data_IF_558908297410
#
_entry.id   IF_558908297410
#
_cell.length_a   1.000
_cell.length_b   1.000
_cell.length_c   1.000
_cell.angle_alpha   90.00
_cell.angle_beta   90.00
_cell.angle_gamma   90.00
#
_symmetry.space_group_name_H-M   'P 1'
#
loop_
_entity.id
_entity.type
_entity.pdbx_description
1 polymer ?
#
# COMPACT_ATOMS: atom_id res chain seq x y z
N UNK A 1 5.96 -4.51 15.84
CA UNK A 1 6.84 -4.32 14.79
C UNK A 1 5.23 -4.89 13.48
N UNK A 2 5.14 -3.48 12.83
CA UNK A 2 4.08 -3.69 11.92
C UNK A 2 4.66 -3.87 10.69
N UNK A 3 4.14 -4.71 9.79
CA UNK A 3 4.68 -4.95 8.23
C UNK A 3 3.25 -4.30 7.30
N UNK A 4 4.23 -3.29 6.20
CA UNK A 4 3.03 -2.99 5.50
C UNK A 4 2.54 -3.87 4.22
N UNK A 5 1.32 -3.40 4.16
CA UNK A 5 1.00 -4.33 2.83
C UNK A 5 0.06 -3.29 2.37
N UNK A 6 0.73 -3.95 1.25
CA UNK A 6 0.21 -3.24 -0.07
C UNK A 6 -1.10 -4.00 -0.89
N UNK A 7 -2.22 -3.40 -1.62
CA UNK A 7 -3.20 -4.13 -2.24
C UNK A 7 -2.57 -3.67 -3.22
N UNK A 8 -2.09 -4.67 -4.24
CA UNK A 8 -2.49 -4.83 -5.53
C UNK A 8 -3.69 -5.49 -6.85
N UNK A 9 -4.62 -4.55 -7.37
CA UNK A 9 -5.91 -5.24 -7.31
C UNK A 9 -6.05 -4.44 -9.30
N UNK A 10 -6.52 -5.53 -9.67
CA UNK A 10 -6.80 -5.44 -11.72
C UNK A 10 -8.21 -4.61 -11.34
N UNK A 11 -8.86 -4.49 -10.30
CA UNK A 11 -10.38 -4.49 -10.05
C UNK A 11 -10.01 -2.87 -9.67
N UNK A 12 -10.41 -1.57 -10.54
CA UNK A 12 -10.35 -0.39 -9.58
C UNK A 12 -11.99 0.37 -9.54
N UNK A 13 -11.67 0.45 -8.29
CA UNK A 13 -12.91 1.47 -7.64
C UNK A 13 -12.92 2.41 -6.12
N UNK A 14 -13.56 3.11 -5.56
CA UNK A 14 -13.85 3.32 -4.73
C UNK A 14 -14.12 2.44 -3.36
N UNK A 15 -15.05 1.55 -3.87
CA UNK A 15 -15.51 0.43 -2.79
C UNK A 15 -14.58 -0.28 -2.75
N UNK A 16 -13.71 -0.59 -3.42
CA UNK A 16 -13.10 -1.64 -3.69
C UNK A 16 -11.38 -1.05 -3.04
N UNK A 17 -11.08 0.17 -2.92
CA UNK A 17 -10.06 0.88 -2.58
C UNK A 17 -10.38 0.73 -1.02
N UNK A 18 -11.75 1.28 -0.42
CA UNK A 18 -11.81 1.19 0.67
C UNK A 18 -11.91 0.02 1.49
N UNK A 19 -12.45 -1.13 0.86
CA UNK A 19 -12.73 -2.30 1.59
C UNK A 19 -10.57 -3.16 1.65
N UNK A 20 -10.40 -2.35 0.96
CA UNK A 20 -8.69 -2.67 1.52
C UNK A 20 -8.38 -1.76 2.52
N UNK A 21 -8.36 -0.80 2.55
CA UNK A 21 -7.95 0.49 3.62
C UNK A 21 -8.79 -0.52 4.98
N UNK A 22 -9.93 -0.78 4.76
CA UNK A 22 -10.57 -1.44 6.53
C UNK A 22 -9.71 -2.61 6.74
N UNK A 23 -9.50 -3.49 5.62
CA UNK A 23 -8.57 -4.68 5.90
C UNK A 23 -7.42 -4.64 6.23
N UNK A 24 -6.90 -3.57 6.68
CA UNK A 24 -6.19 -3.43 7.17
C UNK A 24 -4.50 -2.82 6.07
N UNK A 25 -4.98 -2.79 5.14
CA UNK A 25 -3.41 -2.61 3.97
C UNK A 25 -3.28 -1.08 4.05
N UNK A 26 -1.69 -0.68 3.82
CA UNK A 26 -0.82 0.35 4.22
C UNK A 26 -1.08 1.05 2.82
N UNK A 27 -1.11 0.45 1.94
CA UNK A 27 -1.69 1.39 0.19
C UNK A 27 -2.75 0.17 -0.32
N UNK A 28 -3.38 1.04 -1.24
CA UNK A 28 -3.59 0.44 -2.43
C UNK A 28 -3.11 1.18 -3.88
N UNK A 29 -2.91 -0.14 -4.98
CA UNK A 29 -2.68 0.15 -6.69
C UNK A 29 -3.32 -0.78 -6.85
N UNK A 30 -3.21 -0.14 -8.37
CA UNK A 30 -4.18 -0.58 -9.45
C UNK A 30 -3.22 -1.43 -10.15
N UNK A 31 -3.57 -2.57 -11.07
CA UNK A 31 -2.86 -3.65 -12.30
C UNK A 31 -3.39 -2.56 -13.87
N UNK A 32 -2.48 -2.80 -14.66
CA UNK A 32 -0.88 -2.67 -14.40
C UNK A 32 -0.32 -1.65 -13.56
N UNK A 33 0.54 -2.14 -12.44
CA UNK A 33 1.44 -0.77 -11.94
C UNK A 33 3.02 -0.63 -12.48
N UNK A 34 3.04 0.23 -12.54
CA UNK A 34 4.30 0.84 -13.08
C UNK A 34 5.69 0.55 -12.32
N UNK A 35 6.52 -0.02 -12.57
CA UNK A 35 7.25 -0.99 -11.23
C UNK A 35 8.32 0.88 -10.97
N UNK A 36 8.48 1.62 -11.79
CA UNK A 36 9.21 2.99 -11.27
C UNK A 36 8.23 3.53 -10.09
N UNK A 37 7.12 3.27 -10.03
CA UNK A 37 5.40 3.99 -9.24
C UNK A 37 5.91 3.21 -7.78
N UNK A 38 5.75 1.75 -7.57
CA UNK A 38 5.99 0.85 -6.78
C UNK A 38 7.25 1.24 -6.26
N UNK A 39 8.27 1.18 -6.71
CA UNK A 39 9.67 1.36 -6.44
C UNK A 39 10.15 2.78 -5.50
N UNK A 40 9.46 3.96 -5.91
CA UNK A 40 9.24 5.14 -5.31
C UNK A 40 8.10 5.81 -4.15
N UNK A 41 7.22 4.29 -3.72
CA UNK A 41 6.58 4.15 -2.41
C UNK A 41 7.55 3.25 -1.53
N UNK A 42 8.31 2.21 -2.00
CA UNK A 42 9.12 1.35 -0.62
C UNK A 42 9.55 2.54 0.19
N UNK A 43 10.62 3.44 -0.16
CA UNK A 43 10.94 4.05 1.26
C UNK A 43 9.67 4.86 2.42
N UNK A 44 8.51 5.27 1.77
CA UNK A 44 7.58 5.62 2.66
C UNK A 44 7.29 4.13 3.62
N UNK A 45 6.76 3.04 3.02
CA UNK A 45 6.57 2.05 3.26
C UNK A 45 7.59 1.12 4.61
N UNK A 46 9.00 1.39 4.37
CA UNK A 46 9.78 1.07 5.21
C UNK A 46 10.22 2.01 6.14
N UNK A 47 10.03 3.25 5.90
CA UNK A 47 10.03 4.13 6.88
C UNK A 47 9.16 4.30 8.07
N UNK A 48 8.12 3.65 8.43
CA UNK A 48 6.94 3.69 9.01
C UNK A 48 7.47 2.93 10.59
N UNK A 49 8.38 2.88 10.86
CA UNK A 49 8.84 1.64 11.84
C UNK A 49 10.10 2.29 12.79
N UNK A 50 10.56 3.65 12.53
CA UNK A 50 11.77 4.29 13.03
C UNK A 50 11.43 5.21 14.09
N UNK A 51 9.71 5.19 14.76
CA UNK A 51 9.61 5.78 16.47
C UNK A 51 9.81 4.87 17.28
N UNK A 52 11.02 6.03 18.25
CA UNK A 52 11.08 5.13 19.40
C UNK A 52 10.30 5.16 20.24
N UNK A 53 9.98 3.79 20.40
CA UNK A 53 9.05 3.34 21.78
C UNK A 53 9.01 2.15 22.17
#
# INVERSE_FOLDING_TARGET
SHIPIVALTGRVGVAEQRACMEAGCTQYLTKPVEPRELLRRLPHLLAGNDSPA
#
